data_IF_166565392625
#
_entry.id   IF_166565392625
#
_cell.length_a   1.000
_cell.length_b   1.000
_cell.length_c   1.000
_cell.angle_alpha   90.00
_cell.angle_beta   90.00
_cell.angle_gamma   90.00
#
_symmetry.space_group_name_H-M   'P 1'
#
loop_
_entity.id
_entity.type
_entity.pdbx_description
1 polymer ?
#
# COMPACT_ATOMS: atom_id res chain seq x y z
N UNK A 1 -3.55 -18.92 0.88
CA UNK A 1 -2.79 -18.98 2.99
C UNK A 1 -3.48 -17.76 2.98
N UNK A 2 -3.71 -17.84 4.36
CA UNK A 2 -4.38 -16.39 4.98
C UNK A 2 -4.25 -16.28 6.14
N UNK A 3 -4.12 -15.00 6.46
CA UNK A 3 -3.76 -14.01 8.26
C UNK A 3 -5.09 -13.42 8.05
N UNK A 4 -5.23 -13.15 9.88
CA UNK A 4 -6.24 -12.41 10.33
C UNK A 4 -5.77 -11.76 11.87
N UNK A 5 -5.61 -10.49 11.82
CA UNK A 5 -4.92 -9.77 13.19
C UNK A 5 -6.67 -8.82 13.53
N UNK A 6 -6.08 -8.55 14.82
CA UNK A 6 -6.88 -7.82 15.19
C UNK A 6 -6.72 -6.52 16.29
N UNK A 7 -6.97 -5.39 15.86
CA UNK A 7 -6.60 -4.22 17.06
C UNK A 7 -8.03 -3.20 17.49
N UNK A 8 -7.35 -2.78 18.55
CA UNK A 8 -7.71 -1.63 19.38
C UNK A 8 -7.41 -0.48 19.56
N UNK A 9 -7.43 1.00 18.94
CA UNK A 9 -6.43 2.29 19.06
C UNK A 9 -7.48 3.13 18.73
N UNK A 10 -7.27 4.44 19.07
CA UNK A 10 -7.90 6.06 19.03
C UNK A 10 -9.71 5.80 18.65
N UNK A 11 -9.56 4.80 19.72
CA UNK A 11 -11.22 4.95 19.30
C UNK A 11 -11.84 3.97 18.35
N UNK A 12 -11.03 3.09 18.25
CA UNK A 12 -11.48 2.17 16.74
C UNK A 12 -11.09 1.06 16.80
N UNK A 13 -12.06 0.00 16.39
CA UNK A 13 -11.32 -1.50 16.71
C UNK A 13 -10.86 -2.11 14.86
N UNK A 14 -9.80 -2.62 14.97
CA UNK A 14 -9.98 -2.82 13.58
C UNK A 14 -9.92 -4.25 13.86
N UNK A 15 -10.23 -5.50 12.47
CA UNK A 15 -9.77 -6.49 12.10
C UNK A 15 -9.49 -6.33 10.58
N UNK A 16 -8.23 -6.80 10.55
CA UNK A 16 -7.52 -6.79 9.11
C UNK A 16 -7.87 -8.52 8.97
N UNK A 17 -7.94 -9.21 7.50
CA UNK A 17 -7.80 -10.22 6.87
C UNK A 17 -6.81 -10.34 5.58
N UNK A 18 -5.64 -11.24 5.85
CA UNK A 18 -5.19 -10.86 4.32
C UNK A 18 -5.41 -12.32 3.93
N UNK A 19 -5.14 -12.58 2.61
CA UNK A 19 -4.88 -13.81 1.64
C UNK A 19 -4.56 -13.22 0.47
N UNK A 20 -3.29 -14.32 0.72
CA UNK A 20 -2.27 -14.44 -0.74
C UNK A 20 -3.25 -15.68 -1.72
N UNK A 21 -3.06 -15.15 -2.26
CA UNK A 21 -4.00 -15.63 -3.55
C UNK A 21 -2.79 -16.39 -4.67
N UNK A 22 -2.77 -17.66 -4.91
CA UNK A 22 -1.94 -18.16 -6.22
C UNK A 22 -2.15 -17.57 -7.24
N UNK A 23 -0.90 -16.43 -7.85
CA UNK A 23 -1.22 -16.22 -8.79
C UNK A 23 -1.21 -17.38 -10.41
N UNK A 24 -1.95 -16.91 -11.04
CA UNK A 24 -2.39 -17.84 -12.06
C UNK A 24 -0.88 -17.66 -13.16
N UNK A 25 -0.19 -18.89 -13.80
CA UNK A 25 0.31 -18.21 -14.45
C UNK A 25 0.08 -17.37 -16.08
N UNK A 26 0.89 -16.41 -16.31
CA UNK A 26 0.28 -15.26 -17.50
C UNK A 26 0.11 -14.09 -17.35
N UNK A 27 0.56 -13.55 -15.17
CA UNK A 27 0.29 -12.36 -14.86
C UNK A 27 1.82 -11.68 -15.42
N UNK A 28 2.00 -10.63 -16.10
CA UNK A 28 3.24 -9.86 -16.39
C UNK A 28 3.49 -9.62 -15.16
N UNK A 29 3.38 -9.63 -13.71
CA UNK A 29 3.64 -8.89 -12.57
C UNK A 29 3.67 -10.92 -11.80
N UNK A 30 4.88 -11.46 -11.89
CA UNK A 30 5.04 -13.08 -11.41
C UNK A 30 5.03 -13.02 -9.89
N UNK A 31 4.87 -11.72 -9.32
CA UNK A 31 4.78 -11.83 -8.10
C UNK A 31 3.44 -11.15 -7.05
N UNK A 32 3.38 -12.02 -6.13
CA UNK A 32 1.99 -12.31 -5.56
C UNK A 32 1.10 -11.19 -5.33
N UNK A 33 0.00 -10.94 -5.78
CA UNK A 33 -1.08 -9.55 -5.52
C UNK A 33 -1.96 -10.30 -4.02
N UNK A 34 -1.41 -9.69 -2.76
CA UNK A 34 -1.95 -10.02 -1.96
C UNK A 34 -3.27 -9.42 -1.53
N UNK A 35 -3.90 -9.55 -1.33
CA UNK A 35 -5.78 -8.77 -0.44
C UNK A 35 -5.46 -9.09 0.21
N UNK A 36 -5.85 -7.32 1.16
CA UNK A 36 -6.02 -7.48 2.41
C UNK A 36 -7.82 -6.44 2.79
N UNK A 37 -8.53 -7.57 3.48
CA UNK A 37 -10.00 -6.93 4.10
C UNK A 37 -9.77 -6.10 5.01
N UNK A 38 -9.86 -4.87 5.78
CA UNK A 38 -10.04 -4.26 6.37
C UNK A 38 -11.37 -3.90 6.88
N UNK A 39 -11.82 -4.61 8.11
CA UNK A 39 -13.05 -3.40 8.51
C UNK A 39 -13.07 -2.78 9.78
N UNK A 40 -12.89 -1.80 9.87
CA UNK A 40 -12.81 -0.82 11.12
C UNK A 40 -13.92 -0.69 11.55
N UNK A 41 -14.40 -0.30 13.10
CA UNK A 41 -15.62 -0.17 13.55
C UNK A 41 -15.29 1.24 14.44
N UNK A 42 -15.93 2.04 14.63
CA UNK A 42 -16.14 3.15 15.18
C UNK A 42 -16.44 2.71 16.91
N UNK A 43 -15.84 3.12 17.70
CA UNK A 43 -16.12 2.15 19.14
C UNK A 43 -17.59 3.70 19.66
N UNK A 44 -17.06 4.46 19.36
CA UNK A 44 -18.78 5.30 19.94
C UNK A 44 -20.11 5.66 19.13
N UNK A 45 -19.74 5.52 18.28
CA UNK A 45 -20.93 5.68 17.03
C UNK A 45 -21.46 4.37 16.52
N UNK A 46 -20.17 3.36 16.65
CA UNK A 46 -20.59 1.67 15.88
C UNK A 46 -20.85 1.94 14.84
N UNK A 47 -20.23 3.24 13.96
CA UNK A 47 -20.07 2.82 12.46
C UNK A 47 -18.89 2.18 11.77
N UNK A 48 -19.36 1.26 10.71
CA UNK A 48 -18.38 0.05 10.64
C UNK A 48 -17.90 0.48 8.89
N UNK A 49 -16.78 0.48 8.64
CA UNK A 49 -16.67 0.63 7.16
C UNK A 49 -15.51 -0.39 6.62
N UNK A 50 -15.50 -1.19 5.30
CA UNK A 50 -15.01 -2.01 4.94
C UNK A 50 -14.06 -1.52 3.88
N UNK A 51 -12.91 -2.17 4.17
CA UNK A 51 -11.61 -1.65 2.41
C UNK A 51 -11.51 -2.67 2.31
N UNK A 52 -11.42 -3.04 0.86
CA UNK A 52 -10.00 -4.23 0.27
C UNK A 52 -8.67 -3.54 -0.41
N UNK A 53 -7.77 -3.87 -0.14
CA UNK A 53 -6.24 -3.07 -0.90
C UNK A 53 -6.10 -4.19 -1.14
N UNK A 54 -5.34 -4.04 -2.14
CA UNK A 54 -4.36 -4.98 -3.31
C UNK A 54 -2.80 -4.39 -2.94
N UNK A 55 -2.32 -5.14 -2.49
CA UNK A 55 -0.46 -4.81 -2.61
C UNK A 55 0.35 -5.75 -3.31
N UNK A 56 1.03 -5.27 -4.21
CA UNK A 56 2.25 -6.33 -5.13
C UNK A 56 3.48 -6.31 -4.28
N UNK A 57 3.89 -7.64 -3.88
CA UNK A 57 4.80 -7.38 -3.08
C UNK A 57 6.13 -8.86 -3.85
N UNK A 58 7.65 -8.41 -3.82
CA UNK A 58 8.22 -9.10 -4.71
C UNK A 58 8.76 -10.81 -3.94
N UNK A 59 7.77 -10.95 -2.67
CA UNK A 59 8.20 -12.25 -2.29
C UNK A 59 7.05 -13.34 -2.69
N UNK A 60 7.92 -14.32 -2.82
CA UNK A 60 6.55 -15.69 -2.90
C UNK A 60 5.93 -15.97 -1.72
N UNK A 61 4.74 -16.97 -2.30
CA UNK A 61 4.49 -17.58 -0.81
C UNK A 61 5.05 -18.50 0.01
N UNK A 62 6.28 -19.11 -0.54
CA UNK A 62 7.18 -20.04 -0.03
C UNK A 62 8.73 -19.22 0.77
N UNK A 63 8.30 -17.94 0.83
CA UNK A 63 9.96 -17.09 1.40
C UNK A 63 9.00 -16.43 2.43
N UNK A 64 7.51 -16.04 2.41
CA UNK A 64 7.04 -15.62 2.96
C UNK A 64 5.87 -15.65 3.41
N UNK A 65 5.71 -16.50 4.67
CA UNK A 65 4.26 -17.00 5.18
C UNK A 65 3.09 -15.57 5.15
N UNK A 66 1.57 -15.46 5.34
CA UNK A 66 0.76 -14.54 5.48
C UNK A 66 1.06 -13.55 6.87
N UNK A 67 1.49 -14.27 7.78
CA UNK A 67 1.67 -13.77 8.75
C UNK A 67 3.01 -12.35 8.97
N UNK A 68 3.87 -12.68 8.05
CA UNK A 68 5.47 -12.14 7.50
C UNK A 68 4.93 -11.30 6.99
N UNK A 69 4.20 -11.47 5.40
CA UNK A 69 3.23 -10.73 4.91
C UNK A 69 1.93 -9.59 5.70
N UNK A 70 1.84 -9.92 6.72
CA UNK A 70 0.93 -9.53 7.69
C UNK A 70 1.76 -7.80 8.31
N UNK A 71 2.95 -8.35 8.86
CA UNK A 71 3.65 -7.79 9.48
C UNK A 71 4.29 -6.52 8.97
N UNK A 72 4.78 -6.98 7.81
CA UNK A 72 5.70 -6.45 6.31
C UNK A 72 4.98 -5.52 5.88
N UNK A 73 3.72 -5.65 5.57
CA UNK A 73 2.38 -4.26 5.28
C UNK A 73 1.84 -3.65 6.22
N UNK A 74 2.30 -3.86 7.35
CA UNK A 74 1.67 -3.05 8.55
C UNK A 74 2.70 -2.43 8.71
N UNK A 75 3.87 -2.47 8.67
CA UNK A 75 5.10 -1.63 9.38
C UNK A 75 5.69 -0.79 8.24
N UNK A 76 5.20 -1.09 7.26
CA UNK A 76 5.83 -0.23 5.68
C UNK A 76 5.72 1.40 5.91
N UNK A 77 6.52 1.84 6.69
CA UNK A 77 6.96 3.62 6.76
C UNK A 77 6.79 4.04 5.28
N UNK A 78 6.23 4.79 4.85
CA UNK A 78 6.18 5.45 3.50
C UNK A 78 6.82 6.87 3.90
N UNK A 79 5.88 7.18 5.18
CA UNK A 79 6.44 8.82 5.74
C UNK A 79 8.21 8.55 6.01
N UNK A 80 8.33 7.65 6.64
CA UNK A 80 10.07 7.57 7.12
C UNK A 80 10.74 7.60 5.42
N UNK A 81 10.58 7.23 4.98
CA UNK A 81 11.16 7.01 3.14
C UNK A 81 10.66 8.70 2.81
N UNK A 82 9.96 9.30 3.63
CA UNK A 82 9.55 11.07 3.03
C UNK A 82 10.69 11.49 3.24
N UNK A 83 10.60 11.43 5.03
CA UNK A 83 11.46 12.22 6.41
C UNK A 83 13.04 11.36 6.01
N UNK A 84 13.72 10.52 5.04
CA UNK A 84 14.97 10.63 5.00
C UNK A 84 15.13 11.48 3.63
N UNK A 85 14.28 11.37 2.57
CA UNK A 85 14.38 12.30 1.19
C UNK A 85 14.52 13.62 1.61
N UNK A 86 13.47 14.22 2.30
CA UNK A 86 12.86 15.44 2.69
C UNK A 86 14.39 16.05 3.33
N UNK A 87 14.40 15.43 4.66
CA UNK A 87 15.56 15.80 5.80
C UNK A 87 16.78 15.47 5.27
N UNK A 88 17.18 14.29 5.11
CA UNK A 88 18.94 13.49 4.88
C UNK A 88 19.14 13.88 3.59
N UNK A 89 18.18 13.50 2.61
CA UNK A 89 18.61 14.30 1.35
C UNK A 89 18.41 15.33 1.00
N UNK A 90 17.52 16.45 1.91
CA UNK A 90 17.51 17.74 1.49
C UNK A 90 16.89 17.66 0.95
N UNK A 91 16.04 16.97 0.29
CA UNK A 91 15.28 17.27 -1.24
C UNK A 91 14.66 18.50 -1.31
N UNK A 92 13.80 18.90 -0.09
CA UNK A 92 13.07 20.11 0.18
C UNK A 92 14.06 21.47 -0.06
N UNK A 93 15.34 21.73 0.28
CA UNK A 93 16.10 22.26 0.16
C UNK A 93 17.08 22.24 -1.33
N UNK A 94 16.81 21.46 -1.76
CA UNK A 94 17.63 21.96 -3.05
C UNK A 94 16.90 22.71 -4.19
N UNK A 95 18.00 23.42 -4.35
CA UNK A 95 17.18 24.36 -5.46
C UNK A 95 18.06 23.65 -6.84
N UNK A 96 18.39 22.90 -7.27
CA UNK A 96 18.78 22.06 -8.81
C UNK A 96 17.55 21.63 -9.39
N UNK A 97 17.08 22.59 -9.97
CA UNK A 97 16.03 22.19 -11.33
C UNK A 97 16.33 22.13 -12.77
N UNK A 98 16.45 21.38 -12.84
CA UNK A 98 16.07 20.90 -14.43
C UNK A 98 14.84 21.76 -14.82
N UNK A 99 14.95 22.77 -16.02
CA UNK A 99 14.13 23.29 -16.49
C UNK A 99 13.64 21.83 -17.69
N UNK A 100 12.37 21.60 -16.88
CA UNK A 100 11.42 21.07 -17.74
C UNK A 100 11.00 21.63 -19.04
N UNK A 101 11.21 21.49 -20.36
CA UNK A 101 10.77 22.11 -21.59
C UNK A 101 9.14 22.23 -21.19
N UNK A 102 8.59 23.37 -21.73
CA UNK A 102 7.15 23.55 -20.87
C UNK A 102 6.12 22.70 -22.18
N UNK A 103 5.92 21.70 -21.52
CA UNK A 103 4.95 20.22 -22.23
C UNK A 103 3.78 21.28 -22.40
N UNK A 104 3.39 21.16 -23.62
CA UNK A 104 2.39 21.37 -24.41
C UNK A 104 1.20 20.81 -23.42
N UNK A 105 0.16 21.80 -23.13
CA UNK A 105 -1.07 21.69 -22.40
C UNK A 105 -1.39 20.09 -22.97
N UNK A 106 -2.15 19.02 -22.37
CA UNK A 106 -2.99 18.13 -22.65
C UNK A 106 -3.83 18.65 -23.63
N UNK A 107 -3.65 18.82 -24.93
CA UNK A 107 -5.31 18.70 -25.73
C UNK A 107 -6.27 17.83 -24.89
N UNK A 108 -7.20 18.36 -25.31
CA UNK A 108 -8.72 18.01 -24.42
C UNK A 108 -9.39 16.70 -24.95
N UNK A 109 -8.86 16.29 -25.23
CA UNK A 109 -9.69 14.73 -25.44
C UNK A 109 -8.78 12.96 -25.60
N UNK A 110 -7.61 13.47 -25.24
CA UNK A 110 -6.34 12.34 -25.09
C UNK A 110 -7.56 11.45 -23.94
N UNK A 111 -7.82 9.82 -24.33
CA UNK A 111 -7.96 9.24 -23.09
C UNK A 111 -6.99 7.94 -23.46
N UNK A 112 -6.29 7.79 -22.24
CA UNK A 112 -5.35 6.40 -22.02
C UNK A 112 -5.70 5.41 -23.03
N UNK A 113 -4.75 4.71 -23.40
CA UNK A 113 -5.23 2.93 -23.45
C UNK A 113 -5.05 2.15 -22.87
#
# INVERSE_FOLDING_TARGET
MQDRSRECGHGHREVRQLKVPTVRPGLLFPHAAIEIKRRRTNRKTGKVGTRVVYAVTSLASEQAGPAQLAQLVQGASVEALHHVRDVTCGEDASRIRTPVPHHAPWPPCATSP
#
